data_IF_018283282623
#
_entry.id   IF_018283282623
#
_cell.length_a   1.000
_cell.length_b   1.000
_cell.length_c   1.000
_cell.angle_alpha   90.00
_cell.angle_beta   90.00
_cell.angle_gamma   90.00
#
_symmetry.space_group_name_H-M   'P 1'
#
loop_
_entity.id
_entity.type
_entity.pdbx_description
1 polymer ?
#
# COMPACT_ATOMS: atom_id res chain seq x y z
N UNK A 1 10.56 -2.69 10.76
CA UNK A 1 10.75 -2.86 9.27
C UNK A 1 9.43 -2.57 8.49
N UNK A 2 9.74 -1.67 7.16
CA UNK A 2 8.76 -1.06 6.57
C UNK A 2 7.98 -1.74 5.47
N UNK A 3 6.94 -1.92 5.48
CA UNK A 3 6.11 -2.08 3.92
C UNK A 3 5.79 -1.26 2.87
N UNK A 4 5.64 -1.86 1.90
CA UNK A 4 5.45 -0.66 0.29
C UNK A 4 4.03 -0.65 -0.11
N UNK A 5 3.52 -0.09 0.24
CA UNK A 5 1.87 0.10 -0.61
C UNK A 5 1.74 0.00 -1.89
N UNK A 6 2.37 0.46 -2.31
CA UNK A 6 2.83 0.49 -4.15
C UNK A 6 2.92 -0.82 -3.70
N UNK A 7 4.02 -1.58 -3.90
CA UNK A 7 4.45 -2.72 -4.29
C UNK A 7 3.42 -3.78 -4.07
N UNK A 8 2.68 -3.75 -2.74
CA UNK A 8 1.57 -4.53 -2.61
C UNK A 8 0.65 -4.25 -3.21
N UNK A 9 0.05 -3.12 -3.41
CA UNK A 9 -0.84 -2.65 -4.63
C UNK A 9 -0.53 -3.71 -5.92
N UNK A 10 0.57 -3.55 -6.47
CA UNK A 10 1.03 -4.07 -7.99
C UNK A 10 0.75 -5.85 -8.06
N UNK A 11 0.85 -6.88 -6.62
CA UNK A 11 0.82 -8.13 -6.75
C UNK A 11 -0.74 -8.39 -6.65
N UNK A 12 -1.48 -7.32 -5.48
CA UNK A 12 -3.00 -7.55 -4.70
C UNK A 12 -4.32 -6.86 -5.78
N UNK A 13 -3.78 -6.20 -6.39
CA UNK A 13 -4.34 -5.34 -7.66
C UNK A 13 -4.13 -5.49 -8.87
N UNK A 14 -3.96 -6.68 -9.24
CA UNK A 14 -3.84 -6.82 -10.78
C UNK A 14 -4.31 -5.92 -11.86
N UNK A 15 -4.10 -5.39 -13.11
CA UNK A 15 -4.88 -4.57 -14.14
C UNK A 15 -5.08 -2.99 -14.08
N UNK A 16 -4.01 -2.29 -13.07
CA UNK A 16 -3.83 -1.07 -12.45
C UNK A 16 -2.59 -0.31 -13.83
N UNK A 17 -3.68 0.65 -14.50
CA UNK A 17 -2.59 1.36 -15.49
C UNK A 17 -1.20 1.90 -15.05
N UNK A 18 -1.49 1.92 -13.52
CA UNK A 18 -0.32 2.83 -12.79
C UNK A 18 -0.59 2.72 -11.28
N UNK A 19 0.26 2.57 -10.00
CA UNK A 19 0.18 1.96 -9.05
C UNK A 19 1.14 3.54 -8.39
N UNK A 20 0.96 4.44 -8.78
CA UNK A 20 1.86 5.72 -7.73
C UNK A 20 0.06 6.08 -6.71
N UNK A 21 1.06 6.66 -5.56
CA UNK A 21 0.28 6.70 -4.73
C UNK A 21 -1.06 8.11 -4.56
N UNK A 22 -0.39 9.04 -5.50
CA UNK A 22 -1.98 9.96 -6.31
C UNK A 22 -3.09 9.08 -6.96
N UNK A 23 -2.61 8.36 -8.15
CA UNK A 23 -3.31 7.24 -9.02
C UNK A 23 -4.10 6.44 -7.76
N UNK A 24 -3.67 5.60 -7.06
CA UNK A 24 -4.46 4.72 -6.19
C UNK A 24 -5.57 5.42 -5.58
N UNK A 25 -4.51 6.68 -4.95
CA UNK A 25 -6.13 7.35 -3.92
C UNK A 25 -7.03 7.88 -4.80
N UNK A 26 -6.56 8.67 -5.75
CA UNK A 26 -7.43 9.21 -6.77
C UNK A 26 -8.83 7.71 -7.31
N UNK A 27 -8.14 6.40 -7.64
CA UNK A 27 -8.96 5.22 -7.98
C UNK A 27 -10.02 4.75 -7.01
N UNK A 28 -9.84 4.73 -5.96
CA UNK A 28 -10.09 4.30 -4.70
C UNK A 28 -11.29 5.40 -3.81
N UNK A 29 -10.98 6.95 -3.96
CA UNK A 29 -11.40 7.67 -3.57
C UNK A 29 -11.15 8.24 -2.56
N UNK A 30 -9.43 7.75 -2.12
CA UNK A 30 -9.11 8.25 -1.00
C UNK A 30 -8.71 9.80 -1.10
N UNK A 31 -8.92 10.63 -0.30
CA UNK A 31 -8.34 12.45 0.05
C UNK A 31 -6.86 12.44 -0.06
N UNK A 32 -5.95 12.96 -0.90
CA UNK A 32 -4.59 13.63 -0.87
C UNK A 32 -4.19 14.89 -1.16
N UNK A 33 -3.82 14.94 -0.03
CA UNK A 33 -3.25 16.33 -0.30
C UNK A 33 -1.65 15.86 -0.27
N UNK A 34 -0.92 16.43 -2.11
CA UNK A 34 0.19 15.98 -2.29
C UNK A 34 1.64 16.78 -2.01
N UNK A 35 1.40 17.79 -0.61
CA UNK A 35 2.14 18.22 -0.16
C UNK A 35 2.60 17.89 1.38
N UNK A 36 1.69 17.08 1.68
CA UNK A 36 1.15 16.98 2.99
C UNK A 36 1.79 15.64 3.44
N UNK A 37 2.87 15.53 3.85
CA UNK A 37 3.20 14.47 4.59
C UNK A 37 2.84 13.14 5.16
N UNK A 38 1.77 13.78 6.34
CA UNK A 38 0.55 13.45 7.18
C UNK A 38 -0.14 12.42 6.05
N UNK A 39 -1.05 13.20 5.02
CA UNK A 39 -1.53 12.85 4.36
C UNK A 39 -0.94 11.50 3.28
N UNK A 40 -0.06 11.75 2.86
CA UNK A 40 0.55 10.77 2.04
C UNK A 40 0.56 9.51 3.13
N UNK A 41 0.93 9.58 4.58
CA UNK A 41 0.89 8.07 5.17
C UNK A 41 -0.34 7.71 5.52
N UNK A 42 -1.42 9.15 5.51
CA UNK A 42 -2.77 8.09 6.14
C UNK A 42 -3.01 7.37 4.43
N UNK A 43 -2.84 8.04 3.86
CA UNK A 43 -3.04 7.97 2.15
C UNK A 43 -2.96 6.38 2.00
N UNK A 44 -1.76 6.14 2.12
CA UNK A 44 -0.75 4.78 2.33
C UNK A 44 -1.30 3.88 2.96
N UNK A 45 -1.89 3.81 4.58
CA UNK A 45 -2.48 2.79 5.71
C UNK A 45 -3.71 2.54 4.58
N UNK A 46 -4.59 3.95 4.22
CA UNK A 46 -6.28 3.43 4.07
C UNK A 46 -5.99 2.26 2.62
N UNK A 47 -4.93 2.66 1.89
CA UNK A 47 -4.76 1.90 0.71
C UNK A 47 -4.28 0.15 1.00
N UNK A 48 -3.43 0.39 1.88
CA UNK A 48 -3.12 -0.84 2.76
C UNK A 48 -4.61 -1.92 3.39
N UNK A 49 -5.22 -0.84 4.01
CA UNK A 49 -6.88 -1.65 4.58
C UNK A 49 -7.44 -2.31 3.48
N UNK A 50 -7.46 -1.41 2.33
CA UNK A 50 -8.42 -1.52 1.17
C UNK A 50 -7.79 -2.51 0.64
N UNK A 51 -6.60 -3.17 0.24
CA UNK A 51 -5.77 -3.79 0.02
C UNK A 51 -6.39 -5.56 0.83
N UNK A 52 -6.56 -5.54 2.23
CA UNK A 52 -6.57 -6.66 3.14
C UNK A 52 -8.01 -6.97 2.94
N UNK A 53 -8.92 -5.82 3.06
CA UNK A 53 -10.29 -5.92 3.01
C UNK A 53 -11.16 -6.66 1.78
N UNK A 54 -10.48 -5.91 0.67
CA UNK A 54 -10.73 -7.03 -0.29
C UNK A 54 -10.43 -8.21 -0.86
N UNK A 55 -8.83 -8.65 0.26
CA UNK A 55 -8.79 -9.66 -0.54
C UNK A 55 -9.00 -10.64 0.93
N UNK A 56 -10.29 -10.06 1.88
CA UNK A 56 -10.49 -11.14 2.87
C UNK A 56 -9.55 -11.56 3.83
N UNK A 57 -8.54 -10.42 3.87
CA UNK A 57 -7.23 -10.56 5.08
C UNK A 57 -7.55 -9.82 6.69
N UNK A 58 -7.37 -10.78 7.34
CA UNK A 58 -7.79 -9.28 8.94
C UNK A 58 -6.37 -9.66 9.50
N UNK A 59 -5.44 -10.38 8.97
CA UNK A 59 -4.03 -10.15 9.53
C UNK A 59 -3.28 -9.78 8.38
N UNK A 60 -2.21 -9.12 8.58
CA UNK A 60 -1.59 -8.47 7.76
C UNK A 60 -0.05 -9.31 7.05
N UNK A 61 0.54 -10.07 8.40
CA UNK A 61 1.45 -11.27 7.86
C UNK A 61 0.91 -12.58 7.13
N UNK A 62 -0.31 -12.73 7.18
CA UNK A 62 -0.76 -14.18 6.33
C UNK A 62 -1.22 -13.43 4.91
N UNK A 63 -1.46 -12.32 4.72
CA UNK A 63 -1.18 -11.30 3.69
C UNK A 63 -0.12 -11.41 2.70
N UNK A 64 0.97 -10.49 3.58
CA UNK A 64 2.30 -10.86 3.35
C UNK A 64 2.68 -12.31 3.09
N UNK A 65 2.34 -13.06 3.67
CA UNK A 65 2.53 -14.51 3.33
C UNK A 65 2.03 -15.16 2.44
N UNK A 66 0.97 -14.94 1.84
CA UNK A 66 0.13 -15.54 0.17
C UNK A 66 0.67 -14.71 -0.92
N UNK A 67 0.56 -13.67 -0.89
CA UNK A 67 1.17 -12.77 -1.96
C UNK A 67 3.12 -12.76 -2.08
N UNK A 68 3.58 -13.67 -1.02
CA UNK A 68 4.92 -13.71 -0.86
C UNK A 68 5.80 -12.87 -1.50
N UNK A 69 5.10 -11.70 0.05
CA UNK A 69 6.24 -10.61 -0.76
C UNK A 69 7.26 -11.03 0.65
N UNK A 70 8.66 -10.40 0.33
CA UNK A 70 9.79 -11.13 1.19
C UNK A 70 10.49 -9.75 0.88
N UNK A 71 9.80 -8.29 0.19
CA UNK A 71 10.61 -7.13 0.46
C UNK A 71 10.36 -5.83 1.89
N UNK A 72 10.23 -6.65 3.16
CA UNK A 72 9.92 -5.69 4.37
C UNK A 72 11.91 -4.75 4.16
N UNK A 73 11.34 -3.97 3.82
CA UNK A 73 13.12 -2.72 4.53
C UNK A 73 12.85 -2.48 5.56
N UNK A 74 14.51 -1.66 5.98
CA UNK A 74 14.90 -1.85 7.30
C UNK A 74 14.60 -0.29 7.15
N UNK A 75 13.83 0.43 8.12
CA UNK A 75 14.02 1.84 9.01
C UNK A 75 15.13 2.54 9.11
N UNK A 76 15.60 3.73 8.24
CA UNK A 76 17.24 3.94 8.67
C UNK A 76 18.51 3.71 8.03
N UNK A 77 18.06 2.61 7.34
CA UNK A 77 19.52 2.18 6.63
C UNK A 77 19.70 2.57 5.19
N UNK A 78 18.96 3.25 4.36
CA UNK A 78 18.91 4.42 2.90
C UNK A 78 17.75 5.15 3.77
N UNK A 79 18.71 6.60 3.80
CA UNK A 79 17.91 7.78 3.74
C UNK A 79 18.05 8.12 2.21
#
# INVERSE_FOLDING_TARGET
EYICSYRLAKVALPGQLNYKLKRLAKNLNIELDHHNALSDARASGLILEYLLSTNSFSDLNAFLKEYSYNKTGLLGQYG
#
